data_IF_531862351932
#
_entry.id   IF_531862351932
#
_cell.length_a   1.000
_cell.length_b   1.000
_cell.length_c   1.000
_cell.angle_alpha   90.00
_cell.angle_beta   90.00
_cell.angle_gamma   90.00
#
_symmetry.space_group_name_H-M   'P 1'
#
loop_
_entity.id
_entity.type
_entity.pdbx_description
1 polymer ?
#
# COMPACT_ATOMS: atom_id res chain seq x y z
N UNK A 1 17.88 8.73 -13.59
CA UNK A 1 18.55 7.57 -13.17
C UNK A 1 18.59 6.63 -14.71
N UNK A 2 17.38 6.55 -15.60
CA UNK A 2 17.76 6.30 -17.22
C UNK A 2 19.13 6.23 -17.19
N UNK A 3 19.48 7.25 -17.77
CA UNK A 3 20.76 7.96 -18.28
C UNK A 3 21.90 7.02 -17.57
N UNK A 4 21.83 6.91 -16.17
CA UNK A 4 22.49 6.03 -15.57
C UNK A 4 22.52 4.65 -15.26
N UNK A 5 21.79 4.17 -16.28
CA UNK A 5 21.37 2.68 -16.78
C UNK A 5 20.57 1.84 -15.01
N UNK A 6 19.78 2.91 -14.27
CA UNK A 6 19.03 2.48 -13.42
C UNK A 6 17.29 2.26 -13.59
N UNK A 7 17.17 1.28 -13.26
CA UNK A 7 15.65 1.47 -13.15
C UNK A 7 15.06 2.62 -12.86
N UNK A 8 14.34 3.02 -13.46
CA UNK A 8 13.55 4.18 -12.63
C UNK A 8 12.45 3.81 -11.33
N UNK A 9 11.50 2.74 -12.09
CA UNK A 9 10.35 2.43 -11.13
C UNK A 9 10.72 0.57 -11.06
N UNK A 10 10.88 0.17 -10.19
CA UNK A 10 10.28 -1.42 -10.31
C UNK A 10 9.09 -1.73 -10.07
N UNK A 11 8.66 -2.61 -10.66
CA UNK A 11 6.87 -3.15 -10.52
C UNK A 11 6.76 -4.82 -10.45
N UNK A 12 6.24 -5.51 -9.60
CA UNK A 12 5.72 -7.04 -9.50
C UNK A 12 4.96 -6.70 -10.73
N UNK A 13 4.64 -8.24 -10.94
CA UNK A 13 4.24 -8.52 -12.55
C UNK A 13 2.16 -9.16 -12.32
N UNK A 14 2.16 -9.07 -10.83
CA UNK A 14 0.93 -9.56 -10.26
C UNK A 14 -0.09 -8.69 -10.17
N UNK A 15 -1.10 -8.76 -10.89
CA UNK A 15 -2.38 -7.88 -11.27
C UNK A 15 -3.02 -7.11 -9.60
N UNK A 16 -2.81 -7.63 -8.34
CA UNK A 16 -3.07 -7.05 -7.42
C UNK A 16 -1.97 -5.97 -6.84
N UNK A 17 -0.40 -6.25 -7.28
CA UNK A 17 0.61 -5.13 -7.02
C UNK A 17 0.17 -3.86 -8.08
N UNK A 18 -0.30 -4.05 -9.69
CA UNK A 18 -0.41 -3.28 -10.35
C UNK A 18 -1.68 -2.38 -9.95
N UNK A 19 -2.81 -3.14 -9.52
CA UNK A 19 -3.19 -2.50 -8.61
C UNK A 19 -3.75 -1.24 -7.72
N UNK A 20 -2.32 -1.70 -6.79
CA UNK A 20 -2.03 -1.28 -5.90
C UNK A 20 -1.40 0.36 -6.46
N UNK A 21 -0.71 -0.12 -7.37
CA UNK A 21 0.34 1.18 -8.24
C UNK A 21 -0.40 2.07 -8.73
N UNK A 22 -1.62 1.38 -9.88
CA UNK A 22 -2.37 2.38 -9.60
C UNK A 22 -3.31 2.91 -8.88
N UNK A 23 -3.99 2.19 -8.07
CA UNK A 23 -4.88 3.13 -7.30
C UNK A 23 -3.73 4.51 -6.56
N UNK A 24 -2.55 4.21 -6.14
CA UNK A 24 -1.80 5.44 -5.90
C UNK A 24 -1.51 5.97 -6.29
N UNK A 25 -1.44 6.30 -7.70
CA UNK A 25 -0.99 7.26 -8.63
C UNK A 25 -2.31 7.60 -9.03
N UNK A 26 -3.08 7.46 -8.79
CA UNK A 26 -5.24 7.75 -9.38
C UNK A 26 -4.83 8.49 -8.32
N UNK A 27 -5.27 7.98 -6.94
CA UNK A 27 -5.43 9.21 -5.55
C UNK A 27 -4.59 9.99 -5.76
N UNK A 28 -3.28 10.28 -5.46
CA UNK A 28 -2.07 11.12 -5.90
C UNK A 28 -2.10 12.18 -6.96
N UNK A 29 -3.03 11.62 -8.29
CA UNK A 29 -2.96 12.58 -9.32
C UNK A 29 -4.32 13.15 -9.31
N UNK A 30 -5.49 12.82 -8.96
CA UNK A 30 -6.87 13.29 -9.25
C UNK A 30 -7.44 13.65 -8.03
N UNK A 31 -6.77 13.59 -6.96
CA UNK A 31 -7.18 13.93 -5.32
C UNK A 31 -8.26 13.29 -5.15
N UNK A 32 -8.39 13.02 -3.77
CA UNK A 32 -9.25 12.89 -3.02
C UNK A 32 -10.62 12.91 -3.15
N UNK A 33 -11.27 14.36 -3.42
CA UNK A 33 -12.12 14.60 -4.36
C UNK A 33 -12.90 13.73 -5.21
N UNK A 34 -12.07 13.47 -6.40
CA UNK A 34 -11.91 12.77 -7.78
C UNK A 34 -13.07 11.38 -7.09
N UNK A 35 -11.07 10.79 -6.39
CA UNK A 35 -11.13 9.09 -5.70
C UNK A 35 -12.44 8.76 -5.05
N UNK A 36 -13.33 9.61 -3.93
CA UNK A 36 -13.68 9.52 -3.31
C UNK A 36 -15.30 9.55 -4.35
N UNK A 37 -15.53 10.47 -5.68
CA UNK A 37 -16.71 10.46 -6.12
C UNK A 37 -17.07 9.28 -7.07
N UNK A 38 -15.69 8.88 -7.50
CA UNK A 38 -15.60 7.02 -8.14
C UNK A 38 -15.67 6.01 -7.29
N UNK A 39 -14.75 6.08 -5.95
CA UNK A 39 -14.73 4.91 -5.47
C UNK A 39 -15.74 4.59 -4.64
N UNK A 40 -16.56 5.89 -3.58
CA UNK A 40 -17.26 5.73 -2.84
C UNK A 40 -18.67 6.35 -3.20
N UNK A 41 -18.95 7.01 -4.46
CA UNK A 41 -19.97 7.80 -4.76
C UNK A 41 -20.77 6.95 -6.44
N UNK A 42 -19.53 6.22 -6.50
CA UNK A 42 -19.80 5.84 -8.08
C UNK A 42 -20.30 6.41 -9.17
N UNK A 43 -19.74 7.56 -9.02
CA UNK A 43 -20.07 8.82 -10.20
C UNK A 43 -19.34 8.77 -11.43
N UNK A 44 -19.87 7.48 -12.06
CA UNK A 44 -19.49 7.92 -13.75
C UNK A 44 -18.94 8.84 -14.54
N UNK A 45 -19.45 10.19 -14.22
CA UNK A 45 -18.93 11.55 -14.68
C UNK A 45 -17.72 11.65 -14.46
N UNK A 46 -17.59 11.73 -12.79
CA UNK A 46 -15.94 12.10 -12.59
C UNK A 46 -15.08 11.27 -12.51
N UNK A 47 -15.56 9.68 -13.06
CA UNK A 47 -14.75 8.81 -13.67
C UNK A 47 -14.12 8.93 -15.15
N UNK A 48 -15.04 10.18 -16.17
CA UNK A 48 -14.70 10.39 -17.38
C UNK A 48 -14.08 11.52 -16.89
N UNK A 49 -13.72 12.22 -16.03
CA UNK A 49 -13.36 13.81 -15.91
C UNK A 49 -12.15 13.76 -16.26
N UNK A 50 -11.73 15.19 -16.36
CA UNK A 50 -10.16 15.58 -16.71
C UNK A 50 -9.02 14.95 -15.42
N UNK A 51 -9.44 14.94 -14.27
CA UNK A 51 -8.75 14.43 -13.27
C UNK A 51 -8.30 12.97 -13.43
N UNK A 52 -8.94 11.81 -13.36
CA UNK A 52 -9.07 10.82 -14.12
C UNK A 52 -8.26 11.33 -15.33
N UNK A 53 -8.17 11.72 -16.18
CA UNK A 53 -7.50 11.64 -17.66
C UNK A 53 -6.43 11.89 -17.20
N UNK A 54 -6.19 12.62 -16.28
CA UNK A 54 -5.02 12.82 -15.94
C UNK A 54 -4.20 11.82 -15.09
N UNK A 55 -4.82 10.81 -13.83
CA UNK A 55 -4.74 10.09 -13.41
C UNK A 55 -4.03 9.04 -14.59
N UNK A 56 -4.61 8.57 -15.26
CA UNK A 56 -4.59 7.55 -16.40
C UNK A 56 -3.62 8.03 -17.37
N UNK A 57 -3.23 9.18 -18.06
CA UNK A 57 -1.76 9.58 -17.99
C UNK A 57 -0.48 9.50 -17.68
N UNK A 58 -0.93 9.57 -16.44
CA UNK A 58 0.12 9.66 -15.26
C UNK A 58 0.63 8.20 -14.89
N UNK A 59 -0.76 6.73 -15.01
CA UNK A 59 -0.36 5.35 -15.22
C UNK A 59 0.61 5.12 -16.57
N UNK A 60 0.49 5.78 -17.83
CA UNK A 60 0.75 5.02 -18.45
C UNK A 60 2.59 5.53 -18.63
N UNK A 61 2.46 7.06 -17.72
CA UNK A 61 4.09 7.79 -17.76
C UNK A 61 5.08 6.57 -16.88
N UNK A 62 4.01 6.17 -15.33
CA UNK A 62 5.03 5.20 -14.66
C UNK A 62 5.03 3.51 -14.93
N UNK A 63 4.37 3.48 -15.57
CA UNK A 63 4.60 1.72 -16.61
C UNK A 63 5.80 2.01 -17.87
N UNK A 64 5.90 3.06 -18.08
CA UNK A 64 6.96 3.36 -19.42
C UNK A 64 8.20 3.46 -18.28
N UNK A 65 8.03 4.10 -17.50
CA UNK A 65 9.17 4.27 -16.38
C UNK A 65 9.56 2.56 -15.86
N UNK A 66 8.29 1.79 -15.19
CA UNK A 66 8.66 0.70 -14.88
C UNK A 66 9.54 -0.84 -15.97
N UNK A 67 9.51 0.05 -17.58
CA UNK A 67 9.69 -1.04 -18.48
C UNK A 67 10.94 -1.20 -18.49
N UNK A 68 11.07 -3.12 -18.26
CA UNK A 68 12.43 -3.66 -17.85
C UNK A 68 12.28 -4.24 -16.05
N UNK A 69 11.34 -3.50 -15.41
CA UNK A 69 11.01 -4.55 -14.68
C UNK A 69 10.80 -6.15 -14.92
N UNK A 70 11.65 -7.20 -14.90
CA UNK A 70 10.89 -8.26 -15.12
C UNK A 70 10.80 -9.14 -13.74
N UNK A 71 10.51 -9.17 -12.63
CA UNK A 71 10.54 -9.63 -11.27
C UNK A 71 8.31 -10.00 -11.47
N UNK A 72 8.54 -11.25 -10.71
CA UNK A 72 7.07 -11.42 -10.69
C UNK A 72 6.38 -11.05 -9.24
N UNK A 73 7.38 -10.77 -8.14
CA UNK A 73 6.43 -10.55 -6.49
C UNK A 73 6.89 -9.18 -6.44
N UNK A 74 6.27 -8.46 -5.61
CA UNK A 74 6.87 -7.40 -5.16
C UNK A 74 7.71 -7.37 -4.49
N UNK A 75 8.39 -8.20 -3.58
CA UNK A 75 9.49 -8.51 -2.80
C UNK A 75 10.46 -8.34 -3.56
N UNK A 76 10.63 -8.99 -4.84
CA UNK A 76 11.68 -8.49 -5.39
C UNK A 76 12.24 -7.52 -6.04
N UNK A 77 10.69 -6.80 -6.51
CA UNK A 77 11.12 -5.52 -6.92
C UNK A 77 11.22 -4.50 -5.81
N UNK A 78 11.24 -4.64 -4.20
CA UNK A 78 11.65 -4.08 -3.11
C UNK A 78 13.17 -4.60 -3.49
N UNK A 79 13.47 -5.54 -4.08
CA UNK A 79 14.91 -5.89 -3.52
C UNK A 79 15.95 -5.32 -4.77
N UNK A 80 15.08 -5.44 -6.09
CA UNK A 80 16.02 -3.99 -6.90
C UNK A 80 15.93 -2.76 -6.23
N UNK A 81 14.97 -2.06 -5.47
CA UNK A 81 15.73 -0.97 -4.81
C UNK A 81 16.37 -0.78 -3.44
N UNK A 82 16.53 -1.81 -2.64
CA UNK A 82 17.74 -2.19 -2.14
C UNK A 82 18.77 -2.36 -2.37
N UNK A 83 19.22 -3.20 -3.50
CA UNK A 83 20.12 -3.31 -4.37
C UNK A 83 20.71 -2.27 -5.10
N UNK A 84 19.74 -1.07 -5.55
CA UNK A 84 20.63 0.10 -6.55
C UNK A 84 19.91 -0.09 -7.67
N UNK A 85 19.49 -1.33 -8.56
CA UNK A 85 18.97 -2.17 -9.74
C UNK A 85 17.92 -1.16 -10.10
N UNK A 86 17.14 -0.53 -8.90
CA UNK A 86 15.78 0.42 -9.48
C UNK A 86 15.99 1.64 -8.12
N UNK A 87 15.23 2.50 -9.03
CA UNK A 87 15.38 3.76 -8.03
C UNK A 87 14.03 4.47 -6.95
N UNK A 88 13.06 3.55 -7.53
CA UNK A 88 12.05 3.63 -6.75
C UNK A 88 11.14 2.64 -6.89
N UNK A 89 10.51 1.79 -6.14
CA UNK A 89 8.98 1.27 -5.95
C UNK A 89 7.58 2.07 -5.82
N UNK A 90 6.29 1.56 -5.98
CA UNK A 90 5.05 1.81 -5.55
C UNK A 90 4.52 0.52 -4.88
N UNK A 91 4.43 0.50 -3.36
CA UNK A 91 4.03 -0.55 -2.90
C UNK A 91 3.13 -0.01 -1.74
N UNK A 92 2.68 -0.92 -0.66
CA UNK A 92 1.99 -0.90 0.94
C UNK A 92 3.51 -0.50 1.60
N UNK A 93 3.22 -0.17 2.79
CA UNK A 93 4.04 0.31 3.83
C UNK A 93 4.67 -0.83 4.38
N UNK A 94 4.06 -2.10 4.10
CA UNK A 94 4.60 -3.57 4.32
C UNK A 94 5.75 -3.74 3.54
N UNK A 95 6.49 -3.35 2.45
CA UNK A 95 7.57 -3.11 1.91
C UNK A 95 8.89 -2.68 2.94
N UNK A 96 8.71 -1.91 3.75
CA UNK A 96 9.52 -1.84 4.56
C UNK A 96 10.17 -2.32 5.22
N UNK A 97 9.42 -3.68 5.89
CA UNK A 97 9.79 -4.67 6.35
C UNK A 97 10.76 -5.42 5.48
N UNK A 98 10.89 -5.41 4.46
CA UNK A 98 12.32 -5.99 3.25
C UNK A 98 13.45 -5.52 3.50
N UNK A 99 13.52 -3.93 3.82
CA UNK A 99 14.40 -3.16 3.74
C UNK A 99 15.16 -2.75 4.85
N UNK A 100 13.92 -3.59 6.09
CA UNK A 100 14.32 -3.58 7.43
C UNK A 100 15.27 -5.18 7.70
N UNK A 101 14.95 -5.95 7.21
CA UNK A 101 15.49 -7.31 6.60
C UNK A 101 16.92 -7.26 6.27
N UNK A 102 17.04 -5.96 5.27
CA UNK A 102 18.15 -6.21 4.56
C UNK A 102 19.48 -5.61 5.12
N UNK A 103 18.71 -4.87 6.14
CA UNK A 103 19.72 -3.94 7.17
C UNK A 103 19.35 -2.54 6.64
N UNK A 104 18.74 -2.21 5.67
CA UNK A 104 19.04 -0.17 5.11
C UNK A 104 18.31 0.35 6.47
N UNK A 105 18.78 1.17 6.09
CA UNK A 105 18.17 2.59 7.77
C UNK A 105 17.44 3.58 6.72
N UNK A 106 15.92 4.00 7.00
CA UNK A 106 15.33 5.04 6.46
C UNK A 106 16.25 6.18 7.00
N UNK A 107 15.86 7.18 6.13
CA UNK A 107 16.30 8.24 5.81
C UNK A 107 17.76 8.49 5.06
N UNK A 108 18.53 7.21 5.69
CA UNK A 108 20.27 7.35 4.80
C UNK A 108 19.82 6.46 3.57
N UNK A 109 19.54 5.23 3.61
CA UNK A 109 19.40 4.45 2.55
C UNK A 109 17.94 4.12 1.44
N UNK A 110 17.11 4.87 2.11
CA UNK A 110 15.52 5.00 1.46
C UNK A 110 14.72 5.75 1.72
N UNK A 111 13.99 6.17 1.49
CA UNK A 111 13.14 7.39 1.63
C UNK A 111 11.57 7.02 1.97
N UNK A 112 10.63 7.34 1.65
CA UNK A 112 8.89 6.80 1.25
C UNK A 112 8.70 8.47 1.11
N UNK A 113 7.70 8.38 -0.07
CA UNK A 113 6.66 9.22 -0.45
C UNK A 113 5.22 9.06 -0.51
N UNK A 114 4.55 9.39 0.68
CA UNK A 114 3.20 8.78 1.47
C UNK A 114 2.26 9.77 0.19
N UNK A 115 1.37 9.40 -0.67
CA UNK A 115 0.56 9.58 -1.41
C UNK A 115 1.57 9.93 -2.70
N UNK A 116 2.53 9.40 -2.83
CA UNK A 116 3.81 10.31 -3.89
C UNK A 116 4.55 11.48 -3.93
N UNK A 117 4.06 12.20 -2.60
CA UNK A 117 4.64 13.22 -1.80
C UNK A 117 3.26 14.82 -2.52
N UNK A 118 2.56 14.30 -3.20
CA UNK A 118 1.39 14.97 -4.41
C UNK A 118 0.12 15.13 -3.01
N UNK A 119 -0.73 13.84 -3.02
CA UNK A 119 -1.51 14.04 -1.70
C UNK A 119 -1.37 12.95 -0.51
N UNK A 120 -0.73 13.52 0.80
CA UNK A 120 -0.26 12.34 1.56
C UNK A 120 -1.79 11.49 2.29
N UNK A 121 -2.67 10.72 1.69
CA UNK A 121 -3.63 10.54 2.34
C UNK A 121 -3.08 8.50 2.43
N UNK A 122 -3.72 8.11 3.29
CA UNK A 122 -3.60 6.76 3.58
C UNK A 122 -5.08 5.85 3.38
N UNK A 123 -4.87 5.08 2.41
CA UNK A 123 -6.27 4.37 1.95
C UNK A 123 -6.13 3.25 3.00
N UNK A 124 -7.39 2.79 3.73
CA UNK A 124 -7.34 2.05 5.17
C UNK A 124 -7.42 0.83 4.48
N UNK A 125 -6.39 0.30 3.58
CA UNK A 125 -6.25 -1.40 3.64
C UNK A 125 -5.59 -2.09 4.50
N UNK A 126 -5.92 -3.63 4.81
CA UNK A 126 -5.49 -4.16 5.91
C UNK A 126 -5.10 -5.47 5.84
N UNK A 127 -4.45 -6.18 6.75
CA UNK A 127 -4.61 -7.51 6.49
C UNK A 127 -5.81 -8.27 7.36
N UNK A 128 -6.37 -9.23 7.75
CA UNK A 128 -7.97 -9.67 8.02
C UNK A 128 -7.27 -11.03 8.93
N UNK A 129 -7.48 -11.51 10.03
CA UNK A 129 -7.76 -12.96 10.32
C UNK A 129 -8.61 -13.59 10.31
N UNK A 130 -9.22 -14.48 9.63
CA UNK A 130 -10.29 -15.21 10.23
C UNK A 130 -9.97 -16.45 10.25
N UNK A 131 -10.56 -16.94 11.55
CA UNK A 131 -11.42 -17.56 12.17
C UNK A 131 -12.58 -18.67 12.13
N UNK A 132 -11.69 -20.09 11.28
CA UNK A 132 -13.00 -20.74 11.09
C UNK A 132 -13.84 -21.29 12.02
N UNK A 133 -15.32 -21.32 12.12
CA UNK A 133 -16.19 -22.45 12.26
C UNK A 133 -15.88 -23.36 13.46
N UNK A 134 -15.78 -23.75 13.81
CA UNK A 134 -15.67 -25.12 14.46
C UNK A 134 -16.35 -25.64 16.02
N UNK A 135 -16.70 -26.86 16.12
CA UNK A 135 -17.23 -27.30 17.46
C UNK A 135 -16.99 -28.03 18.11
N UNK A 136 -15.19 -27.61 18.31
CA UNK A 136 -14.52 -27.93 19.42
C UNK A 136 -14.43 -26.74 20.29
N UNK A 137 -14.85 -26.50 21.71
CA UNK A 137 -14.86 -25.47 22.61
C UNK A 137 -13.48 -25.15 23.05
N UNK A 138 -12.26 -26.05 23.07
CA UNK A 138 -10.90 -25.55 23.61
C UNK A 138 -10.26 -24.98 22.22
N UNK A 139 -10.85 -25.04 21.06
CA UNK A 139 -10.32 -24.52 19.97
C UNK A 139 -10.77 -22.91 19.83
N UNK A 140 -11.76 -22.69 19.78
CA UNK A 140 -12.73 -21.67 19.82
C UNK A 140 -12.46 -20.91 20.95
N UNK A 141 -11.68 -21.55 22.44
CA UNK A 141 -10.93 -20.23 23.02
C UNK A 141 -9.88 -20.03 22.59
N UNK A 142 -9.03 -20.77 22.22
CA UNK A 142 -8.08 -20.59 21.67
C UNK A 142 -7.46 -19.84 20.67
N UNK A 143 -8.66 -19.51 19.58
CA UNK A 143 -8.98 -18.34 18.65
C UNK A 143 -9.46 -16.93 19.32
N UNK A 144 -9.88 -17.11 20.67
CA UNK A 144 -10.53 -15.54 20.96
C UNK A 144 -8.97 -15.38 21.51
N UNK A 145 -8.53 -16.21 22.44
CA UNK A 145 -6.92 -16.21 23.07
C UNK A 145 -6.33 -15.76 22.04
N UNK A 146 -6.09 -16.01 20.94
CA UNK A 146 -5.20 -15.51 19.79
C UNK A 146 -5.65 -14.23 18.91
N UNK A 147 -6.94 -14.02 18.96
CA UNK A 147 -7.57 -12.73 18.69
C UNK A 147 -7.24 -11.57 19.59
N UNK A 148 -7.35 -11.86 20.72
CA UNK A 148 -7.37 -10.57 21.96
C UNK A 148 -5.59 -10.21 21.83
N UNK A 149 -4.58 -11.53 21.75
CA UNK A 149 -3.33 -11.37 21.54
C UNK A 149 -2.98 -10.73 20.53
N UNK A 150 -3.35 -10.85 19.08
CA UNK A 150 -3.19 -9.95 18.09
C UNK A 150 -3.39 -8.17 18.26
N UNK A 151 -4.54 -7.79 18.95
CA UNK A 151 -5.10 -6.45 19.10
C UNK A 151 -4.14 -6.26 20.60
N UNK A 152 -3.66 -7.27 21.36
CA UNK A 152 -3.05 -6.22 22.43
C UNK A 152 -1.90 -5.22 22.22
N UNK A 153 -1.93 -4.38 23.16
CA UNK A 153 -0.90 -3.34 22.76
C UNK A 153 0.80 -4.12 22.46
N UNK A 154 1.22 -4.51 23.29
CA UNK A 154 2.58 -4.96 22.80
C UNK A 154 2.66 -5.81 21.40
N UNK A 155 1.99 -6.62 21.48
CA UNK A 155 1.83 -7.27 19.85
C UNK A 155 1.74 -6.34 18.58
N UNK A 156 0.82 -5.23 19.10
CA UNK A 156 0.36 -4.67 18.24
C UNK A 156 2.04 -3.45 17.41
N UNK A 157 2.68 -3.21 19.24
CA UNK A 157 3.89 -2.22 18.54
C UNK A 157 5.01 -3.24 17.81
N UNK A 158 5.28 -4.41 18.57
CA UNK A 158 5.67 -5.35 17.79
C UNK A 158 5.97 -5.87 16.53
N UNK A 159 5.09 -6.09 16.32
CA UNK A 159 4.01 -7.49 15.20
C UNK A 159 4.51 -5.70 13.67
N UNK A 160 4.03 -4.25 14.02
CA UNK A 160 3.86 -3.68 13.00
C UNK A 160 5.68 -3.02 13.22
N UNK A 161 6.36 -2.90 14.33
CA UNK A 161 7.52 -2.24 14.17
C UNK A 161 8.16 -3.07 13.44
N UNK A 162 7.90 -4.56 13.14
CA UNK A 162 8.64 -5.24 12.15
C UNK A 162 8.83 -5.73 10.82
N UNK A 163 7.07 -5.42 10.56
CA UNK A 163 6.51 -5.19 9.18
C UNK A 163 6.73 -4.21 8.68
N UNK A 164 6.72 -2.61 8.80
CA UNK A 164 6.73 -1.57 8.84
C UNK A 164 5.59 -0.90 9.02
N UNK A 165 4.42 -1.34 9.20
CA UNK A 165 3.04 -1.16 8.88
C UNK A 165 2.43 0.04 10.12
N UNK A 166 1.02 0.58 9.88
CA UNK A 166 0.62 1.18 11.26
C UNK A 166 0.05 0.56 11.41
N UNK A 167 0.18 0.54 12.61
CA UNK A 167 -0.94 -0.09 14.07
C UNK A 167 -2.65 -0.11 13.67
N UNK A 168 -3.19 -1.03 14.13
CA UNK A 168 -4.94 -0.72 14.18
C UNK A 168 -5.22 -0.24 15.77
N UNK A 169 -4.02 -0.12 15.93
CA UNK A 169 -4.15 0.99 17.99
C UNK A 169 -3.98 2.31 17.65
N UNK A 170 -4.64 3.04 18.35
CA UNK A 170 -4.11 4.59 18.59
C UNK A 170 -3.65 4.89 20.19
N UNK A 171 -3.93 3.95 20.72
CA UNK A 171 -3.89 4.31 22.24
C UNK A 171 -2.15 3.10 22.70
N UNK A 172 -1.28 3.29 21.67
CA UNK A 172 -0.06 2.52 21.95
C UNK A 172 0.98 3.69 21.43
N UNK A 173 2.76 3.46 22.18
CA UNK A 173 3.72 4.37 21.52
C UNK A 173 4.11 3.50 20.40
N UNK A 174 4.45 4.24 19.54
CA UNK A 174 5.06 3.71 18.09
C UNK A 174 6.07 4.97 18.21
N UNK A 175 6.70 5.77 19.31
CA UNK A 175 8.10 6.70 19.61
C UNK A 175 8.99 6.08 18.87
N UNK A 176 9.23 4.72 18.80
CA UNK A 176 10.49 4.50 17.99
C UNK A 176 10.42 3.68 16.44
N UNK A 177 9.07 4.03 15.84
CA UNK A 177 9.06 3.84 14.95
C UNK A 177 10.12 4.86 13.79
N UNK A 178 10.48 4.42 12.75
CA UNK A 178 11.02 4.42 11.86
C UNK A 178 10.83 6.13 10.77
N UNK A 179 10.96 7.25 10.35
CA UNK A 179 10.47 8.57 9.87
C UNK A 179 9.18 7.97 8.36
N UNK A 180 9.53 6.77 8.32
CA UNK A 180 8.10 6.37 7.52
C UNK A 180 7.01 6.18 8.18
N UNK A 181 7.05 5.15 8.91
CA UNK A 181 6.19 5.02 9.31
C UNK A 181 5.51 6.55 10.77
N UNK A 182 6.09 7.31 11.20
CA UNK A 182 5.75 8.53 11.65
C UNK A 182 5.10 9.50 10.44
N UNK A 183 5.61 9.48 9.32
CA UNK A 183 4.58 10.50 8.28
C UNK A 183 3.39 9.56 8.41
N UNK A 184 3.07 8.31 8.22
CA UNK A 184 1.96 7.43 8.10
C UNK A 184 1.33 7.65 9.38
N UNK A 185 1.73 7.50 10.81
CA UNK A 185 0.86 8.08 11.87
C UNK A 185 0.44 9.79 12.24
N UNK A 186 1.37 10.20 11.28
CA UNK A 186 1.11 12.17 11.31
C UNK A 186 -0.14 11.93 10.34
N UNK A 187 -0.17 11.26 9.33
CA UNK A 187 -0.83 11.47 8.44
C UNK A 187 -2.30 11.10 8.83
N UNK A 188 -2.36 9.82 10.23
CA UNK A 188 -3.60 9.12 10.79
C UNK A 188 -4.49 10.10 11.12
N UNK A 189 -3.15 11.11 12.75
CA UNK A 189 -3.66 12.10 13.44
C UNK A 189 -4.20 12.99 13.22
N UNK A 190 -4.25 13.73 11.60
CA UNK A 190 -4.61 14.55 11.00
C UNK A 190 -5.76 14.36 9.98
N UNK A 191 -6.38 12.71 10.28
CA UNK A 191 -7.53 12.65 9.83
C UNK A 191 -7.49 12.45 7.83
N UNK A 192 -5.96 12.37 7.36
CA UNK A 192 -5.98 11.73 6.25
C UNK A 192 -5.75 10.46 5.76
N UNK A 193 -7.51 10.07 6.08
CA UNK A 193 -7.21 8.49 6.00
C UNK A 193 -8.63 8.48 4.81
N UNK A 194 -8.94 7.31 3.97
CA UNK A 194 -9.67 7.02 2.99
C UNK A 194 -10.27 5.75 3.29
N UNK A 195 -12.14 5.87 3.32
CA UNK A 195 -12.38 4.39 3.39
C UNK A 195 -11.50 3.22 2.24
N UNK A 196 -10.92 1.93 2.84
CA UNK A 196 -10.69 1.26 1.97
C UNK A 196 -10.99 1.02 0.74
N UNK A 197 -10.60 0.96 -0.66
CA UNK A 197 -11.22 0.42 -1.94
C UNK A 197 -11.41 -0.78 -2.12
N UNK A 198 -11.26 -1.91 -1.10
CA UNK A 198 -11.34 -2.96 -0.70
C UNK A 198 -12.69 -3.62 -0.21
N UNK A 199 -13.28 -2.57 0.48
CA UNK A 199 -14.60 -2.40 1.22
C UNK A 199 -15.73 -1.66 0.06
N UNK A 200 -15.00 -1.03 -0.89
CA UNK A 200 -16.02 -0.26 -1.46
C UNK A 200 -16.83 -0.79 -2.81
N UNK A 201 -16.27 -1.82 -3.44
CA UNK A 201 -16.67 -2.52 -4.37
C UNK A 201 -16.81 -4.32 -3.84
N UNK A 202 -17.80 -4.80 -5.11
CA UNK A 202 -17.95 -6.37 -4.72
C UNK A 202 -16.79 -7.28 -5.14
N UNK A 203 -16.41 -8.78 -4.48
CA UNK A 203 -14.95 -9.10 -5.09
C UNK A 203 -15.43 -9.06 -6.46
N UNK A 204 -16.33 -9.64 -6.97
CA UNK A 204 -15.99 -9.59 -8.61
C UNK A 204 -15.79 -9.11 -9.61
N UNK A 205 -16.92 -7.39 -8.82
CA UNK A 205 -15.96 -6.26 -9.53
C UNK A 205 -14.46 -5.90 -9.21
N UNK A 206 -13.89 -6.39 -8.01
CA UNK A 206 -12.37 -5.59 -7.69
C UNK A 206 -11.76 -7.05 -8.36
N UNK A 207 -12.04 -8.03 -8.78
CA UNK A 207 -11.28 -9.03 -9.84
C UNK A 207 -11.30 -8.38 -11.54
N UNK A 208 -12.61 -8.32 -11.66
CA UNK A 208 -12.62 -7.34 -13.03
C UNK A 208 -11.83 -5.60 -13.07
N UNK A 209 -11.81 -4.88 -12.27
CA UNK A 209 -10.89 -4.05 -12.05
C UNK A 209 -9.31 -4.24 -12.47
N UNK A 210 -9.14 -5.21 -11.46
CA UNK A 210 -7.36 -5.44 -11.64
C UNK A 210 -7.29 -6.24 -12.81
N UNK A 211 -8.19 -6.89 -13.59
CA UNK A 211 -7.95 -7.20 -14.92
C UNK A 211 -7.16 -6.93 -15.97
N UNK A 212 -8.68 -5.32 -15.82
CA UNK A 212 -8.72 -4.27 -16.65
C UNK A 212 -7.55 -3.09 -16.22
N UNK A 213 -7.44 -2.80 -15.11
CA UNK A 213 -6.25 -2.23 -14.76
C UNK A 213 -4.53 -3.05 -15.36
N UNK A 214 -4.64 -4.15 -15.05
CA UNK A 214 -3.39 -5.33 -15.87
C UNK A 214 -3.18 -5.36 -17.29
N UNK A 215 -4.46 -4.59 -17.87
CA UNK A 215 -4.72 -5.16 -19.60
C UNK A 215 -4.41 -3.33 -19.85
N UNK A 216 -4.56 -2.24 -18.83
CA UNK A 216 -4.41 -1.31 -19.79
C UNK A 216 -2.79 -0.75 -19.34
#
# INVERSE_FOLDING_TARGET
LQDAGTLPLAMGQQGWQQSIAFGAITLAVAGQEAWNGVNIDKNADVARGPEYTAAFEAVVAARDLATGSNVQDWNQATNMVITGAAGAQIMGDWAQGEFSVAGQVEGTDYSCLPGLGLNPVIDTGGDAFYFPVNDDPEITAAQLELAALLISPEVQVSFNLAKGSLPVRGDIDMSTANGCMQKGLEILANGGVLPSSDISFSQDTQLQLEDLQAQF
#
